data_IF_339271227696
#
_entry.id   IF_339271227696
#
_cell.length_a   1.000
_cell.length_b   1.000
_cell.length_c   1.000
_cell.angle_alpha   90.00
_cell.angle_beta   90.00
_cell.angle_gamma   90.00
#
_symmetry.space_group_name_H-M   'P 1'
#
loop_
_entity.id
_entity.type
_entity.pdbx_description
1 polymer ?
#
# COMPACT_ATOMS: atom_id res chain seq x y z
N UNK A 1 4.81 -14.27 -8.19
CA UNK A 1 5.11 -13.27 -8.52
C UNK A 1 5.22 -11.79 -7.51
N UNK A 2 3.88 -11.99 -6.94
CA UNK A 2 2.68 -10.95 -5.88
C UNK A 2 2.98 -11.40 -5.13
N UNK A 3 3.19 -12.96 -4.86
CA UNK A 3 3.37 -13.69 -3.38
C UNK A 3 4.63 -13.44 -3.10
N UNK A 4 5.50 -13.13 -3.81
CA UNK A 4 7.33 -13.33 -3.85
C UNK A 4 7.87 -11.74 -3.17
N UNK A 5 7.43 -10.70 -3.80
CA UNK A 5 7.37 -9.55 -3.42
C UNK A 5 6.50 -9.32 -2.46
N UNK A 6 5.36 -9.60 -1.70
CA UNK A 6 4.36 -9.78 -0.91
C UNK A 6 5.93 -10.55 0.11
N UNK A 7 6.27 -11.37 0.44
CA UNK A 7 6.97 -12.31 0.84
C UNK A 7 8.27 -11.48 1.14
N UNK A 8 8.63 -11.02 0.38
CA UNK A 8 10.07 -9.84 0.79
C UNK A 8 9.91 -8.65 1.10
N UNK A 9 8.83 -7.85 1.09
CA UNK A 9 8.16 -6.93 2.11
C UNK A 9 7.74 -7.55 3.34
N UNK A 10 7.52 -8.24 3.37
CA UNK A 10 7.03 -8.99 5.53
C UNK A 10 8.28 -9.32 6.11
N UNK A 11 9.60 -9.65 4.94
CA UNK A 11 10.82 -10.13 5.97
C UNK A 11 11.24 -8.54 6.69
N UNK A 12 10.64 -7.14 6.45
CA UNK A 12 11.42 -5.76 6.51
C UNK A 12 11.12 -5.79 7.89
N UNK A 13 11.71 -5.36 9.00
CA UNK A 13 11.09 -4.73 10.44
C UNK A 13 10.52 -3.71 10.15
N UNK A 14 10.55 -2.87 9.35
CA UNK A 14 9.66 -2.08 9.28
C UNK A 14 8.21 -2.15 8.82
N UNK A 15 7.95 -3.22 8.17
CA UNK A 15 6.60 -3.48 8.16
C UNK A 15 6.23 -4.36 9.32
N UNK A 16 4.78 -3.74 9.61
CA UNK A 16 4.21 -4.62 10.67
C UNK A 16 2.67 -5.29 9.82
N UNK A 17 2.46 -4.86 8.73
CA UNK A 17 1.44 -5.49 7.98
C UNK A 17 1.33 -5.06 6.35
N UNK A 18 0.40 -6.18 5.39
CA UNK A 18 0.30 -5.52 4.35
C UNK A 18 -1.09 -6.27 4.06
N UNK A 19 -1.78 -5.50 3.40
CA UNK A 19 -2.93 -5.59 3.08
C UNK A 19 -3.79 -5.60 1.72
N UNK A 20 -4.71 -6.00 1.13
CA UNK A 20 -4.93 -5.68 -0.13
C UNK A 20 -6.22 -5.44 -0.27
N UNK A 21 -6.20 -4.09 -1.15
CA UNK A 21 -7.26 -3.02 -1.29
C UNK A 21 -7.88 -3.62 -2.94
N UNK A 22 -8.86 -2.25 -2.93
CA UNK A 22 -9.02 -2.49 -4.97
C UNK A 22 -10.20 -3.61 -4.90
N UNK A 23 -10.61 -3.85 -6.24
CA UNK A 23 -11.32 -4.92 -6.63
C UNK A 23 -10.54 -6.52 -6.48
N UNK A 24 -9.33 -6.56 -6.35
CA UNK A 24 -8.73 -7.83 -6.05
C UNK A 24 -8.99 -8.45 -4.31
N UNK A 25 -8.95 -6.99 -3.50
CA UNK A 25 -9.29 -7.90 -2.72
C UNK A 25 -10.98 -8.18 -2.72
N UNK A 26 -12.08 -8.02 -3.54
CA UNK A 26 -13.30 -9.02 -3.52
C UNK A 26 -13.27 -10.24 -4.18
N UNK A 27 -14.53 -9.76 -5.28
CA UNK A 27 -14.58 -10.78 -6.27
C UNK A 27 -14.41 -10.23 -7.32
N UNK A 28 -15.06 -8.86 -7.69
CA UNK A 28 -14.75 -7.89 -8.76
C UNK A 28 -14.20 -7.30 -9.73
N UNK A 29 -13.02 -8.87 -9.58
CA UNK A 29 -11.59 -8.08 -10.57
C UNK A 29 -11.79 -9.26 -11.79
N UNK A 30 -10.85 -8.98 -12.76
CA UNK A 30 -10.53 -9.67 -14.17
C UNK A 30 -8.74 -9.63 -14.15
N UNK A 31 -8.39 -9.64 -15.30
CA UNK A 31 -6.86 -10.09 -15.70
C UNK A 31 -6.27 -8.99 -15.83
N UNK A 32 -7.00 -7.94 -16.28
CA UNK A 32 -6.18 -6.57 -16.27
C UNK A 32 -7.09 -5.53 -15.07
N UNK A 33 -7.23 -5.68 -14.31
CA UNK A 33 -7.52 -5.39 -12.86
C UNK A 33 -6.43 -5.26 -12.19
N UNK A 34 -5.67 -3.93 -11.70
CA UNK A 34 -4.12 -3.44 -11.11
C UNK A 34 -4.25 -4.16 -9.36
N UNK A 35 -3.07 -3.93 -8.89
CA UNK A 35 -2.97 -4.16 -7.71
C UNK A 35 -2.87 -2.93 -6.40
N UNK A 36 -3.95 -2.82 -5.64
CA UNK A 36 -3.92 -1.66 -4.09
C UNK A 36 -3.27 -2.38 -2.91
N UNK A 37 -1.93 -1.94 -3.39
CA UNK A 37 -1.15 -2.84 -1.96
C UNK A 37 -0.96 -2.00 -1.30
N UNK A 38 -1.54 -2.09 0.05
CA UNK A 38 -1.29 -1.02 1.58
C UNK A 38 -0.23 -1.90 2.58
N UNK A 39 0.91 -1.14 3.03
CA UNK A 39 1.57 -1.75 3.41
C UNK A 39 1.57 -0.38 4.97
N UNK A 40 1.80 -1.64 5.65
CA UNK A 40 1.96 -0.71 7.09
C UNK A 40 2.88 -0.50 8.19
N UNK A 41 3.64 0.62 8.51
CA UNK A 41 4.77 0.85 8.74
C UNK A 41 5.08 1.24 10.54
N UNK A 42 5.80 0.31 10.97
CA UNK A 42 6.06 0.76 12.38
C UNK A 42 7.60 2.04 11.90
N UNK A 43 8.15 1.88 11.21
CA UNK A 43 9.25 3.32 10.67
C UNK A 43 8.80 2.81 9.05
N UNK A 44 9.85 4.15 8.19
CA UNK A 44 9.72 4.68 7.03
C UNK A 44 10.85 3.36 6.75
N UNK A 45 10.68 2.76 5.25
CA UNK A 45 11.44 2.26 4.51
C UNK A 45 12.23 3.16 3.38
N UNK A 46 13.23 3.01 3.52
CA UNK A 46 14.55 4.09 2.34
C UNK A 46 13.85 3.52 1.28
N UNK A 47 14.27 4.54 0.31
CA UNK A 47 13.63 4.50 -1.39
C UNK A 47 14.68 3.45 -1.84
N UNK A 48 16.01 3.46 -1.69
CA UNK A 48 16.41 2.67 -2.11
C UNK A 48 16.32 1.23 -2.16
N UNK A 49 15.91 1.07 -0.72
CA UNK A 49 15.72 -0.62 -0.13
C UNK A 49 14.47 -0.78 -1.06
N UNK A 50 13.26 0.13 -1.31
CA UNK A 50 11.87 -0.26 -2.34
C UNK A 50 12.77 0.09 -3.74
N UNK A 51 13.60 0.87 -4.28
CA UNK A 51 13.54 0.40 -5.54
C UNK A 51 14.62 -0.86 -5.80
N UNK A 52 15.02 -1.60 -4.70
CA UNK A 52 16.19 -2.56 -4.83
C UNK A 52 15.11 -3.70 -5.15
N UNK A 53 14.05 -3.82 -4.63
CA UNK A 53 13.31 -4.94 -3.91
C UNK A 53 12.51 -4.77 -5.38
N UNK A 54 11.47 -3.52 -5.78
CA UNK A 54 10.72 -3.42 -6.86
C UNK A 54 11.87 -3.64 -8.23
N UNK A 55 12.70 -3.53 -8.30
CA UNK A 55 13.42 -3.53 -9.82
C UNK A 55 13.53 -5.48 -9.91
N UNK A 56 13.43 -6.26 -8.92
CA UNK A 56 13.21 -7.80 -9.58
C UNK A 56 11.75 -8.04 -9.82
N UNK A 57 10.78 -7.27 -9.92
CA UNK A 57 9.68 -7.57 -9.74
C UNK A 57 8.46 -7.19 -11.09
N UNK A 58 9.10 -5.73 -10.92
CA UNK A 58 8.64 -4.48 -11.71
C UNK A 58 9.62 -4.17 -13.13
N UNK A 59 8.92 -4.02 -14.40
CA UNK A 59 9.29 -4.00 -15.46
C UNK A 59 9.07 -1.56 -15.75
N UNK A 60 8.79 -1.29 -14.55
CA UNK A 60 8.44 0.57 -14.94
C UNK A 60 8.14 0.56 -13.51
N UNK A 61 9.03 1.91 -12.76
CA UNK A 61 8.53 2.11 -11.29
C UNK A 61 8.85 3.58 -11.42
N UNK A 62 7.47 4.53 -10.91
CA UNK A 62 7.48 5.38 -10.13
C UNK A 62 7.68 5.18 -8.80
N UNK A 63 8.51 5.07 -8.24
CA UNK A 63 9.05 5.15 -6.94
C UNK A 63 8.47 6.88 -5.84
N UNK A 64 8.00 6.63 -5.13
CA UNK A 64 8.00 7.75 -3.86
C UNK A 64 6.96 9.22 -4.72
N UNK A 65 5.79 8.42 -4.87
CA UNK A 65 4.64 9.28 -5.23
C UNK A 65 4.32 9.87 -4.18
N UNK A 66 3.72 11.12 -4.04
CA UNK A 66 3.44 12.14 -2.50
C UNK A 66 2.28 12.73 -2.54
N UNK A 67 1.29 12.73 -4.13
CA UNK A 67 0.45 13.58 -4.39
C UNK A 67 -1.18 13.40 -3.54
N UNK A 68 -1.38 11.99 -3.25
CA UNK A 68 -2.35 11.89 -2.29
C UNK A 68 -1.74 11.06 -0.89
N UNK A 69 -1.38 9.98 -0.88
CA UNK A 69 0.12 9.31 0.08
C UNK A 69 1.43 8.67 -0.40
N UNK A 70 2.04 8.45 0.71
CA UNK A 70 3.25 8.02 -0.20
C UNK A 70 3.20 6.27 -0.43
N UNK A 71 3.59 6.80 -2.28
CA UNK A 71 3.36 5.11 -2.84
C UNK A 71 4.87 5.06 -4.01
N UNK A 72 4.47 4.15 -4.04
CA UNK A 72 5.30 3.70 -5.52
C UNK A 72 4.34 2.78 -7.19
N UNK A 73 4.39 3.54 -7.57
CA UNK A 73 3.58 2.75 -8.89
C UNK A 73 4.56 2.30 -9.62
N UNK A 74 3.83 1.20 -10.04
CA UNK A 74 4.85 0.36 -11.21
C UNK A 74 4.05 -0.60 -11.65
N UNK A 75 5.09 -1.04 -12.84
CA UNK A 75 4.06 -2.04 -13.80
C UNK A 75 5.06 -3.56 -13.21
N UNK A 76 4.38 -4.21 -13.00
CA UNK A 76 4.88 -5.81 -12.66
C UNK A 76 5.48 -6.35 -14.41
N UNK A 77 6.15 -7.36 -14.21
CA UNK A 77 6.90 -7.82 -15.33
C UNK A 77 5.77 -8.76 -16.29
N UNK A 78 4.61 -9.02 -15.56
CA UNK A 78 3.73 -9.34 -16.64
C UNK A 78 2.47 -8.68 -17.20
N UNK A 79 3.16 -7.12 -17.16
CA UNK A 79 2.65 -6.04 -17.25
C UNK A 79 0.94 -5.70 -16.74
N UNK A 80 0.76 -5.98 -15.57
CA UNK A 80 -0.46 -5.54 -14.64
C UNK A 80 0.18 -4.46 -13.44
N UNK A 81 -0.68 -3.48 -13.42
CA UNK A 81 -0.26 -2.10 -12.53
C UNK A 81 -0.22 -2.78 -11.30
N UNK A 82 0.21 -2.02 -10.75
CA UNK A 82 0.63 -1.93 -8.95
C UNK A 82 0.74 -1.16 -8.20
N UNK A 83 0.02 -0.64 -7.26
CA UNK A 83 0.36 0.59 -6.27
C UNK A 83 1.01 0.13 -5.32
N UNK A 84 1.35 0.60 -4.42
CA UNK A 84 2.30 0.23 -2.85
C UNK A 84 2.37 1.22 -1.89
N UNK A 85 0.99 1.69 -1.16
CA UNK A 85 0.71 2.70 -0.48
C UNK A 85 1.26 2.43 0.89
N UNK A 86 2.41 3.28 1.56
CA UNK A 86 3.07 3.23 2.63
C UNK A 86 2.18 4.19 3.74
N UNK A 87 1.59 3.36 4.79
CA UNK A 87 1.25 3.80 5.79
C UNK A 87 1.66 3.92 7.01
N UNK A 88 2.28 4.86 7.59
CA UNK A 88 2.26 4.83 9.12
C UNK A 88 1.20 4.11 10.31
N UNK A 89 1.92 3.41 11.17
CA UNK A 89 1.21 2.86 11.85
C UNK A 89 0.24 4.02 12.86
N UNK A 90 1.13 5.02 13.31
CA UNK A 90 0.84 5.77 13.89
C UNK A 90 0.16 6.80 13.89
N UNK A 91 0.29 7.41 11.99
CA UNK A 91 -0.87 7.88 11.89
C UNK A 91 -1.89 7.07 11.48
N UNK A 92 -2.11 6.73 11.08
CA UNK A 92 -3.43 5.25 10.89
C UNK A 92 -4.42 5.73 12.03
N UNK A 93 -3.76 4.81 13.40
CA UNK A 93 -3.88 4.96 14.60
C UNK A 93 -4.57 6.29 14.83
N UNK A 94 -3.90 7.40 14.70
CA UNK A 94 -4.12 8.95 14.61
C UNK A 94 -5.93 8.96 13.88
N UNK A 95 -5.54 8.92 12.82
CA UNK A 95 -6.85 9.07 11.43
C UNK A 95 -7.73 8.19 12.19
N UNK A 96 -7.73 7.13 12.74
CA UNK A 96 -8.55 6.27 13.46
C UNK A 96 -9.18 7.02 14.50
N UNK A 97 -8.48 7.39 15.08
CA UNK A 97 -9.40 7.94 16.61
C UNK A 97 -9.95 9.51 16.51
N UNK A 98 -9.43 10.28 15.53
CA UNK A 98 -9.76 11.62 14.47
C UNK A 98 -11.01 11.45 14.46
N UNK A 99 -11.53 10.47 13.79
CA UNK A 99 -12.93 9.95 12.70
C UNK A 99 -13.69 9.79 14.08
N UNK A 100 -13.43 8.03 14.41
CA UNK A 100 -14.20 7.25 15.31
C UNK A 100 -14.89 8.24 16.70
N UNK A 101 -13.52 8.74 17.26
CA UNK A 101 -13.86 9.31 18.76
C UNK A 101 -13.86 10.23 18.49
N UNK A 102 -13.66 11.20 18.13
CA UNK A 102 -13.13 12.71 17.72
C UNK A 102 -14.52 13.44 16.73
N UNK A 103 -15.09 12.17 16.14
CA UNK A 103 -16.40 12.74 15.13
C UNK A 103 -16.12 13.74 13.95
N UNK A 104 -14.54 14.03 13.36
CA UNK A 104 -14.08 14.48 12.80
C UNK A 104 -14.02 13.77 11.53
N UNK A 105 -15.19 14.06 10.19
CA UNK A 105 -14.75 13.95 9.01
C UNK A 105 -13.91 14.39 8.56
N UNK A 106 -13.47 13.59 7.51
CA UNK A 106 -12.37 14.16 6.43
C UNK A 106 -12.58 13.58 4.95
N UNK A 107 -12.11 15.02 4.35
CA UNK A 107 -12.61 14.78 2.74
C UNK A 107 -12.14 13.41 2.11
N UNK A 108 -12.95 12.69 1.31
CA UNK A 108 -12.92 11.68 0.70
C UNK A 108 -12.72 10.19 1.54
N UNK A 109 -11.64 10.40 2.65
CA UNK A 109 -11.47 9.48 3.21
C UNK A 109 -11.46 8.99 4.72
N UNK A 110 -13.04 9.51 5.27
CA UNK A 110 -13.74 9.56 6.09
C UNK A 110 -13.45 8.03 7.45
N UNK A 111 -13.74 6.71 6.22
CA UNK A 111 -14.01 5.36 7.08
C UNK A 111 -13.16 4.69 6.10
N UNK A 112 -13.11 5.06 5.06
CA UNK A 112 -12.33 3.70 3.96
C UNK A 112 -11.13 3.50 4.52
N UNK A 113 -10.40 4.24 5.27
CA UNK A 113 -9.27 3.63 5.69
C UNK A 113 -8.85 2.70 6.90
N UNK A 114 -10.28 2.71 7.35
CA UNK A 114 -9.82 1.03 8.04
C UNK A 114 -10.41 -0.11 7.73
N UNK A 115 -10.85 0.76 6.48
CA UNK A 115 -11.73 -1.47 5.80
C UNK A 115 -10.61 -1.97 4.80
N UNK A 116 -9.47 -1.19 4.24
CA UNK A 116 -8.29 -1.98 3.99
C UNK A 116 -7.71 -3.10 4.87
N UNK A 117 -7.72 -3.16 6.37
CA UNK A 117 -7.53 -3.37 7.55
C UNK A 117 -8.59 -4.05 8.31
N UNK A 118 -9.65 -3.73 8.54
CA UNK A 118 -10.34 -4.80 9.15
C UNK A 118 -11.16 -4.99 8.64
#
# INVERSE_FOLDING_TARGET
>A
MIQDLYKEFSQLEQVEAIALGGSRAGQDYDQNSDYDVYVYLNSPIDEKTRQIILSNYCSYMEIGNQFWELEDDCVLNNSIEIELIYRSMESFEQELNSTVFQHKAQNAYTTCMWHNLL
#
